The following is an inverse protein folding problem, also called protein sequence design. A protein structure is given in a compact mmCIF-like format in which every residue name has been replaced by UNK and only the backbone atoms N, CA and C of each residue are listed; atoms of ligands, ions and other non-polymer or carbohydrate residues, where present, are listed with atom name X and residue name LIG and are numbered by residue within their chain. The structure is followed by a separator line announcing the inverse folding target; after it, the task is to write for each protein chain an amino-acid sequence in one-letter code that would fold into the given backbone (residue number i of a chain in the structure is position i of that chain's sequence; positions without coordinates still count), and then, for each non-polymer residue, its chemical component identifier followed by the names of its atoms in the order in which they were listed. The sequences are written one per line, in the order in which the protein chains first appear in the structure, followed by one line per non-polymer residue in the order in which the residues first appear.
data_IF_877302448331
#
_entry.id   IF_877302448331
#
_cell.length_a   1.000
_cell.length_b   1.000
_cell.length_c   1.000
_cell.angle_alpha   90.00
_cell.angle_beta   90.00
_cell.angle_gamma   90.00
#
_symmetry.space_group_name_H-M   'P 1'
#
loop_
_entity.id
_entity.type
_entity.pdbx_description
1 polymer ?
#
# COMPACT_ATOMS: atom_id res chain seq x y z
N UNK A 1 -18.46 1.05 -18.77
CA UNK A 1 -17.53 0.19 -19.84
C UNK A 1 -17.37 -1.08 -18.55
N UNK A 2 -16.59 -1.77 -18.83
CA UNK A 2 -16.63 -3.18 -18.50
C UNK A 2 -15.70 -2.83 -16.79
N UNK A 3 -15.90 -3.82 -15.98
CA UNK A 3 -15.29 -3.56 -14.82
C UNK A 3 -13.88 -4.22 -14.95
N UNK A 4 -12.80 -4.12 -14.31
CA UNK A 4 -11.29 -4.50 -14.80
C UNK A 4 -11.36 -5.11 -12.98
N UNK A 5 -10.92 -5.83 -12.61
CA UNK A 5 -10.01 -6.24 -11.16
C UNK A 5 -8.04 -6.53 -11.50
N UNK A 6 -7.85 -5.77 -10.52
CA UNK A 6 -6.64 -5.86 -10.20
C UNK A 6 -6.81 -6.86 -9.10
N UNK A 7 -6.26 -7.96 -8.80
CA UNK A 7 -5.99 -8.93 -7.77
C UNK A 7 -4.54 -9.17 -7.64
N UNK A 8 -3.64 -8.57 -6.73
CA UNK A 8 -2.26 -8.40 -6.51
C UNK A 8 -2.09 -8.98 -5.08
N UNK A 9 -0.82 -9.14 -5.05
CA UNK A 9 -0.10 -9.90 -3.79
C UNK A 9 0.22 -8.16 -3.28
N UNK A 10 0.95 -7.84 -1.83
CA UNK A 10 0.98 -7.25 -1.03
C UNK A 10 2.68 -7.21 -1.05
N UNK A 11 2.90 -8.19 -0.18
CA UNK A 11 4.47 -7.83 0.28
C UNK A 11 5.35 -8.09 -0.97
N UNK A 12 6.65 -7.31 -1.27
CA UNK A 12 7.11 -7.07 -2.65
C UNK A 12 6.31 -6.90 -3.89
N UNK A 13 5.33 -6.31 -3.88
CA UNK A 13 4.49 -6.13 -5.75
C UNK A 13 3.32 -5.15 -4.70
N UNK A 14 2.43 -4.63 -4.54
CA UNK A 14 1.68 -3.77 -4.28
C UNK A 14 2.15 -2.91 -3.30
N UNK A 15 2.88 -3.04 -2.10
CA UNK A 15 3.45 -1.96 -1.03
C UNK A 15 4.64 -1.83 -1.37
N UNK A 16 5.55 -2.64 -2.57
CA UNK A 16 6.80 -1.95 -3.60
C UNK A 16 6.73 -1.21 -4.07
N UNK A 17 7.51 -1.41 -5.08
CA UNK A 17 8.41 -0.12 -6.08
C UNK A 17 8.72 1.17 -5.54
N UNK A 18 9.17 2.43 -6.44
CA UNK A 18 9.53 3.64 -6.00
C UNK A 18 8.13 4.26 -6.07
N UNK A 19 8.46 5.63 -5.06
CA UNK A 19 7.81 6.60 -4.74
C UNK A 19 6.48 7.03 -5.86
N UNK A 20 7.24 7.33 -6.28
CA UNK A 20 6.12 8.06 -7.75
C UNK A 20 4.78 6.97 -8.53
N UNK A 21 5.89 5.79 -8.83
CA UNK A 21 5.42 4.39 -9.56
C UNK A 21 3.71 4.11 -8.40
N UNK A 22 4.06 3.89 -6.84
CA UNK A 22 3.16 3.80 -5.46
C UNK A 22 2.19 4.69 -6.04
N UNK A 23 2.57 5.95 -6.18
CA UNK A 23 1.69 7.45 -6.44
C UNK A 23 0.74 7.25 -7.43
N UNK A 24 0.86 6.72 -8.65
CA UNK A 24 0.86 6.53 -9.91
C UNK A 24 -0.21 5.51 -10.04
N UNK A 25 -0.15 4.54 -9.47
CA UNK A 25 -1.27 3.05 -9.26
C UNK A 25 -2.01 3.36 -8.30
N UNK A 26 -1.70 4.06 -7.04
CA UNK A 26 -2.88 4.03 -5.66
C UNK A 26 -3.75 5.02 -6.61
N UNK A 27 -3.02 6.28 -7.42
CA UNK A 27 -4.31 7.45 -7.68
C UNK A 27 -4.84 6.64 -9.10
N UNK A 28 -4.48 6.35 -9.90
CA UNK A 28 -5.14 5.51 -10.41
C UNK A 28 -6.22 4.32 -10.54
N UNK A 29 -5.84 3.24 -9.21
CA UNK A 29 -7.34 2.59 -8.55
C UNK A 29 -8.00 3.44 -7.70
N UNK A 30 -8.10 4.58 -6.94
CA UNK A 30 -8.70 5.71 -6.73
C UNK A 30 -9.46 6.62 -7.61
N UNK A 31 -9.00 6.81 -8.84
CA UNK A 31 -9.76 7.82 -9.53
C UNK A 31 -10.67 6.95 -10.66
N UNK A 32 -10.51 5.22 -10.76
CA UNK A 32 -11.11 4.43 -11.77
C UNK A 32 -12.20 3.65 -11.08
N UNK A 33 -12.88 4.17 -10.78
CA UNK A 33 -14.14 3.40 -9.63
C UNK A 33 -14.71 1.50 -11.28
N UNK A 34 -14.52 1.85 -12.27
CA UNK A 34 -14.78 0.27 -12.36
C UNK A 34 -13.02 -0.50 -12.53
N UNK A 35 -12.12 0.08 -11.98
CA UNK A 35 -10.93 -0.81 -11.35
C UNK A 35 -11.06 -1.34 -10.27
N UNK A 36 -11.73 -2.51 -9.49
CA UNK A 36 -11.73 -3.05 -8.34
C UNK A 36 -10.65 -3.66 -8.19
N UNK A 37 -10.61 -3.33 -6.74
CA UNK A 37 -8.93 -3.75 -6.11
C UNK A 37 -9.64 -5.20 -5.08
N UNK A 38 -8.76 -5.97 -5.55
CA UNK A 38 -8.53 -7.27 -4.14
C UNK A 38 -7.18 -7.91 -4.15
N UNK A 39 -7.11 -7.74 -2.37
CA UNK A 39 -5.49 -7.82 -1.93
C UNK A 39 -5.44 -9.44 -1.97
N UNK A 40 -4.50 -10.07 -2.51
CA UNK A 40 -4.42 -11.50 -2.83
C UNK A 40 -3.20 -11.99 -1.61
N UNK A 41 -3.57 -11.91 -0.54
CA UNK A 41 -2.12 -12.04 0.39
C UNK A 41 -1.65 -13.39 0.81
N UNK A 42 -0.64 -13.59 1.46
CA UNK A 42 -0.28 -14.79 2.49
C UNK A 42 -0.29 -14.37 4.37
N UNK A 43 -0.95 -12.58 4.18
CA UNK A 43 -0.91 -12.19 5.44
C UNK A 43 -2.67 -12.63 5.85
N UNK A 44 -2.09 -12.80 7.50
CA UNK A 44 -3.66 -13.24 8.36
C UNK A 44 -4.81 -12.00 8.03
N UNK A 45 -6.15 -12.07 8.70
CA UNK A 45 -6.61 -11.12 8.68
C UNK A 45 -6.56 -9.96 9.70
N UNK A 46 -5.82 -10.43 10.53
CA UNK A 46 -5.13 -9.47 11.72
C UNK A 46 -4.63 -8.80 11.15
N UNK A 47 -3.59 -9.00 10.45
CA UNK A 47 -2.11 -8.62 9.89
C UNK A 47 -2.42 -7.57 8.89
N UNK A 48 -3.81 -7.66 8.25
CA UNK A 48 -4.64 -6.93 7.18
C UNK A 48 -4.59 -5.40 7.90
N UNK A 49 -5.38 -5.45 8.87
CA UNK A 49 -5.97 -4.64 9.85
C UNK A 49 -5.65 -3.03 9.38
N UNK A 50 -4.15 -2.96 9.63
CA UNK A 50 -3.41 -2.32 10.19
C UNK A 50 -3.37 -1.48 8.08
N UNK A 51 -2.95 -1.91 7.25
CA UNK A 51 -3.02 -1.92 6.10
C UNK A 51 -4.81 -0.91 5.98
N UNK A 52 -5.54 -1.74 5.94
CA UNK A 52 -6.77 -1.10 5.42
C UNK A 52 -6.90 0.15 6.33
N UNK A 53 -6.30 0.38 7.42
CA UNK A 53 -6.51 1.62 8.21
C UNK A 53 -5.69 2.88 7.41
N UNK A 54 -4.49 2.32 7.00
CA UNK A 54 -3.85 3.15 6.45
C UNK A 54 -4.29 4.11 5.12
N UNK A 55 -4.34 5.70 5.49
CA UNK A 55 -4.80 6.73 4.30
C UNK A 55 -4.07 6.61 2.97
N UNK A 56 -2.93 5.93 3.51
CA UNK A 56 -2.28 5.95 2.24
C UNK A 56 -2.14 5.64 0.91
N UNK A 57 -3.44 4.34 1.55
CA UNK A 57 -3.13 3.00 0.64
C UNK A 57 -4.49 3.36 -0.25
N UNK A 58 -4.74 2.69 -1.26
CA UNK A 58 -6.35 2.51 -1.96
C UNK A 58 -7.07 1.67 -0.94
N UNK A 59 -8.31 1.47 -0.69
CA UNK A 59 -9.15 0.70 0.07
C UNK A 59 -9.30 -0.38 -1.06
N UNK A 60 -9.42 -1.68 -0.87
CA UNK A 60 -9.92 -2.73 -1.71
C UNK A 60 -11.02 -3.36 -1.52
N UNK A 61 -11.32 -3.62 -2.30
CA UNK A 61 -13.05 -4.01 -2.57
C UNK A 61 -12.99 -5.09 -1.84
N UNK A 62 -12.17 -6.03 -2.02
CA UNK A 62 -11.83 -7.56 -1.59
C UNK A 62 -10.75 -7.76 -0.80
N UNK A 63 -10.66 -8.83 -0.30
CA UNK A 63 -9.71 -9.18 0.78
C UNK A 63 -9.37 -10.78 0.06
N UNK A 64 -8.49 -11.55 0.08
CA UNK A 64 -7.72 -12.82 0.36
C UNK A 64 -6.54 -12.97 0.57
N UNK A 65 -7.27 -13.33 2.50
CA UNK A 65 -6.34 -13.75 2.95
C UNK A 65 -5.67 -15.12 3.50
N UNK A 66 -4.52 -15.44 3.97
CA UNK A 66 -4.42 -16.60 4.79
C UNK A 66 -3.76 -17.80 3.51
N UNK A 67 -3.22 -16.86 2.41
CA UNK A 67 -2.80 -18.15 1.25
C UNK A 67 -4.12 -18.31 0.50
N UNK A 68 -5.33 -17.78 0.66
CA UNK A 68 -6.51 -18.33 0.02
C UNK A 68 -7.31 -18.43 0.78
N UNK A 69 -7.14 -19.16 2.09
CA UNK A 69 -7.98 -19.53 3.18
C UNK A 69 -9.47 -18.66 3.64
N UNK A 70 -8.94 -17.24 3.52
CA UNK A 70 -10.13 -16.19 4.19
C UNK A 70 -10.44 -15.10 2.60
N UNK A 71 -11.55 -15.38 2.67
CA UNK A 71 -12.18 -14.32 1.63
C UNK A 71 -13.20 -13.30 2.67
N UNK A 72 -12.69 -12.30 2.03
CA UNK A 72 -13.52 -10.99 3.04
C UNK A 72 -14.11 -9.96 1.85
N UNK A 73 -15.09 -9.45 2.02
CA UNK A 73 -15.63 -8.29 0.95
C UNK A 73 -15.28 -6.89 2.35
N UNK A 74 -14.33 -6.23 1.98
CA UNK A 74 -13.32 -4.99 2.89
C UNK A 74 -14.80 -4.51 3.47
N UNK A 75 -15.97 -3.69 2.48
CA UNK A 75 -16.76 -2.38 3.11
C UNK A 75 -17.67 -3.14 4.28
N UNK A 76 -17.39 -4.27 4.66
CA UNK A 76 -18.07 -5.01 5.93
C UNK A 76 -17.22 -5.85 6.35
N UNK A 77 -16.36 -6.48 6.25
CA UNK A 77 -15.37 -7.40 6.76
C UNK A 77 -15.90 -8.26 6.63
N UNK A 78 -17.23 -9.01 5.54
CA UNK A 78 -17.51 -10.06 6.17
C UNK A 78 -17.42 -11.20 5.20
N UNK A 79 -17.25 -12.60 5.48
CA UNK A 79 -17.06 -13.66 4.50
C UNK A 79 -17.82 -13.07 3.33
N UNK A 80 -17.03 -13.84 2.22
CA UNK A 80 -18.22 -14.11 0.84
C UNK A 80 -18.95 -15.46 1.05
N UNK A 81 -20.09 -15.31 1.00
CA UNK A 81 -20.58 -16.67 0.76
C UNK A 81 -21.37 -17.13 -0.23
N UNK A 82 -21.26 -18.38 -0.95
CA UNK A 82 -20.80 -19.35 0.23
C UNK A 82 -19.37 -19.95 -0.11
N UNK A 83 -18.65 -19.14 -0.51
CA UNK A 83 -17.09 -19.11 -1.04
C UNK A 83 -16.55 -19.93 0.45
N UNK A 84 -16.59 -18.85 1.43
CA UNK A 84 -15.76 -19.23 2.85
C UNK A 84 -16.33 -20.44 3.12
N UNK A 85 -17.57 -20.45 3.46
CA UNK A 85 -18.21 -21.65 4.08
C UNK A 85 -17.68 -23.19 2.98
N UNK A 86 -17.67 -23.36 2.30
CA UNK A 86 -16.99 -24.41 1.35
C UNK A 86 -15.54 -24.41 1.58
N UNK A 87 -14.69 -23.25 1.76
CA UNK A 87 -13.39 -23.49 2.33
C UNK A 87 -13.31 -24.24 3.90
N UNK A 88 -14.18 -23.42 4.89
CA UNK A 88 -14.15 -23.98 6.13
C UNK A 88 -14.62 -25.55 6.03
N UNK A 89 -15.93 -26.27 5.46
CA UNK A 89 -16.08 -27.30 5.55
C UNK A 89 -14.97 -28.11 5.46
N UNK A 90 -13.77 -27.66 4.46
CA UNK A 90 -12.48 -29.03 4.25
C UNK A 90 -11.43 -28.52 5.67
N UNK A 91 -11.19 -27.47 6.28
CA UNK A 91 -10.67 -27.59 7.06
C UNK A 91 -10.76 -28.19 8.46
N UNK A 92 -9.61 -29.33 8.56
CA UNK A 92 -9.79 -30.32 9.46
C UNK A 92 -9.52 -29.52 11.11
N UNK A 93 -8.92 -28.09 11.10
CA UNK A 93 -8.91 -27.15 12.46
C UNK A 93 -7.35 -27.28 12.87
N UNK A 94 -7.27 -26.51 13.16
CA UNK A 94 -5.54 -25.88 13.67
C UNK A 94 -4.94 -27.05 14.56
N UNK A 95 -5.74 -27.39 15.40
CA UNK A 95 -5.19 -28.67 16.73
C UNK A 95 -4.43 -29.50 15.99
N UNK A 96 -5.71 -30.23 14.65
CA UNK A 96 -6.03 -31.68 14.39
C UNK A 96 -4.17 -31.77 13.38
N UNK A 97 -4.32 -30.25 12.90
CA UNK A 97 -3.00 -30.17 11.60
C UNK A 97 -1.41 -30.30 12.24
N UNK A 98 -1.79 -28.88 13.52
CA UNK A 98 -0.52 -29.11 14.47
C UNK A 98 0.17 -30.01 15.78
N UNK A 99 -1.03 -30.96 15.98
CA UNK A 99 -0.76 -32.10 16.50
C UNK A 99 0.00 -33.37 15.37
N UNK A 100 -0.36 -33.22 14.20
CA UNK A 100 0.24 -34.28 13.17
C UNK A 100 1.37 -33.73 13.15
N UNK A 101 1.88 -32.44 12.53
CA UNK A 101 2.75 -31.73 12.60
C UNK A 101 4.01 -31.87 13.29
N UNK A 102 3.66 -32.65 14.72
CA UNK A 102 4.76 -32.33 15.91
C UNK A 102 5.82 -33.24 15.51
N UNK A 103 5.51 -33.94 15.04
CA UNK A 103 6.32 -35.60 14.57
C UNK A 103 7.63 -34.79 13.51
N UNK A 104 7.53 -33.78 13.22
CA UNK A 104 8.04 -33.40 12.56
C UNK A 104 9.11 -31.88 13.26
N UNK A 105 10.08 -32.52 13.65
CA UNK A 105 10.80 -31.05 14.90
C UNK A 105 11.54 -29.80 14.01
N UNK A 106 12.25 -30.17 12.87
CA UNK A 106 12.65 -28.85 12.15
C UNK A 106 11.04 -28.09 11.27
N UNK A 107 10.06 -28.37 11.78
CA UNK A 107 9.10 -27.32 11.11
C UNK A 107 8.80 -26.33 12.54
N UNK A 108 9.24 -25.24 12.53
CA UNK A 108 9.32 -24.14 13.63
C UNK A 108 7.62 -23.68 13.34
N UNK A 109 6.79 -23.63 13.97
CA UNK A 109 5.50 -23.14 14.14
C UNK A 109 6.14 -21.50 13.80
N UNK A 110 5.15 -20.72 12.81
CA UNK A 110 4.80 -19.08 13.13
C UNK A 110 3.98 -18.86 14.26
N UNK A 111 4.06 -18.24 15.31
CA UNK A 111 3.75 -17.01 15.73
C UNK A 111 3.18 -15.90 15.67
N UNK A 112 1.98 -15.89 14.41
CA UNK A 112 1.09 -15.07 13.80
C UNK A 112 -0.07 -15.40 13.80
N UNK A 113 -0.88 -14.38 13.85
CA UNK A 113 -2.31 -14.56 13.84
C UNK A 113 -2.87 -15.34 12.54
N UNK A 114 -3.43 -16.63 12.05
CA UNK A 114 -3.87 -17.36 10.83
C UNK A 114 -5.30 -18.02 11.27
N UNK A 115 -6.20 -18.19 10.09
CA UNK A 115 -7.43 -18.67 10.11
C UNK A 115 -7.42 -19.76 8.55
N UNK A 116 -7.82 -20.91 9.30
CA UNK A 116 -8.06 -22.29 7.84
C UNK A 116 -6.40 -22.28 7.72
N UNK A 117 -5.24 -21.76 8.68
CA UNK A 117 -3.67 -22.21 7.98
C UNK A 117 -3.21 -22.53 9.02
N UNK A 118 -1.79 -23.57 9.00
CA UNK A 118 -1.12 -23.64 9.78
C UNK A 118 0.32 -23.48 9.18
N UNK A 119 0.95 -22.06 9.66
CA UNK A 119 2.29 -22.03 8.69
C UNK A 119 3.35 -22.16 9.52
N UNK A 120 4.51 -22.89 8.92
CA UNK A 120 5.75 -22.84 9.57
C UNK A 120 7.06 -22.45 9.32
N UNK A 121 7.80 -22.43 9.67
CA UNK A 121 9.28 -21.87 9.00
C UNK A 121 9.87 -23.48 8.99
N UNK A 122 10.68 -23.82 8.05
CA UNK A 122 11.21 -24.45 7.01
C UNK A 122 12.32 -24.83 6.34
N UNK A 123 13.96 -24.55 6.58
CA UNK A 123 14.70 -24.57 5.77
C UNK A 123 14.50 -25.60 4.48
N UNK A 124 15.26 -25.19 3.54
CA UNK A 124 15.09 -25.83 2.16
C UNK A 124 15.76 -27.40 2.38
N UNK A 125 17.13 -27.53 2.76
CA UNK A 125 17.54 -28.58 3.07
C UNK A 125 16.78 -29.78 3.82
N UNK A 126 16.52 -29.03 4.75
CA UNK A 126 15.65 -29.90 6.33
C UNK A 126 14.12 -30.56 5.21
N UNK A 127 13.63 -29.19 4.58
CA UNK A 127 12.51 -29.84 4.12
C UNK A 127 12.40 -31.23 2.68
N UNK A 128 13.57 -30.73 2.01
CA UNK A 128 13.85 -32.20 1.03
C UNK A 128 13.85 -33.52 1.79
N UNK A 129 14.33 -33.70 2.65
CA UNK A 129 14.45 -34.78 3.29
C UNK A 129 12.90 -35.27 3.99
N UNK A 130 12.39 -34.40 4.16
CA UNK A 130 10.86 -34.83 4.92
C UNK A 130 9.96 -34.22 4.19
N UNK A 131 9.69 -33.88 2.93
CA UNK A 131 8.68 -33.45 2.35
C UNK A 131 7.60 -34.52 1.54
N UNK A 132 8.06 -35.29 1.34
CA UNK A 132 6.82 -36.60 1.10
C UNK A 132 6.29 -36.93 2.16
N UNK A 133 6.78 -37.13 3.38
CA UNK A 133 5.92 -37.85 4.56
C UNK A 133 5.29 -36.53 5.12
N UNK A 134 5.84 -35.39 5.36
CA UNK A 134 4.94 -33.97 5.42
C UNK A 134 3.80 -33.90 4.55
N UNK A 135 3.72 -34.69 3.25
CA UNK A 135 2.82 -33.87 2.18
C UNK A 135 2.07 -35.20 2.24
N UNK A 136 2.10 -36.84 2.98
CA UNK A 136 1.35 -37.75 3.12
C UNK A 136 0.45 -37.37 3.76
N UNK A 137 1.24 -36.86 5.34
CA UNK A 137 0.82 -36.50 6.37
C UNK A 137 -0.74 -35.26 6.28
N UNK A 138 -0.15 -34.34 5.56
CA UNK A 138 -0.98 -33.35 5.43
C UNK A 138 -2.37 -34.15 4.38
N UNK A 139 -1.90 -34.75 3.39
CA UNK A 139 -2.94 -35.82 2.44
C UNK A 139 -4.14 -36.25 3.40
N UNK A 140 -3.35 -36.98 4.19
CA UNK A 140 -4.61 -37.83 4.93
C UNK A 140 -5.42 -36.56 6.09
N UNK A 141 -5.29 -35.57 5.83
CA UNK A 141 -6.33 -35.20 7.01
C UNK A 141 -7.10 -33.92 6.15
N UNK A 142 -6.58 -34.15 4.79
CA UNK A 142 -7.31 -33.37 3.89
C UNK A 142 -7.20 -31.88 3.51
N UNK A 143 -5.49 -31.90 3.87
CA UNK A 143 -5.05 -30.68 3.85
C UNK A 143 -3.76 -31.09 2.18
N UNK A 144 -3.05 -29.57 2.09
CA UNK A 144 -2.05 -29.61 0.87
C UNK A 144 -1.13 -28.89 1.49
N UNK A 145 0.29 -29.03 1.23
CA UNK A 145 1.56 -28.36 1.46
C UNK A 145 1.77 -27.31 0.46
N UNK A 146 2.05 -26.20 0.64
CA UNK A 146 2.37 -25.48 -0.35
C UNK A 146 3.89 -24.72 0.23
N UNK A 147 4.98 -24.67 -0.25
CA UNK A 147 6.50 -23.89 0.31
C UNK A 147 6.76 -23.25 -0.95
N UNK A 148 6.82 -21.47 -0.30
CA UNK A 148 7.43 -20.41 -0.74
C UNK A 148 8.94 -19.99 0.24
N UNK A 149 9.14 -18.73 -0.63
CA UNK A 149 10.39 -18.15 -0.07
C UNK A 149 11.33 -18.77 0.61
N UNK A 150 12.17 -20.03 0.06
CA UNK A 150 12.58 -20.76 0.27
C UNK A 150 12.50 -21.38 2.00
N UNK A 151 11.41 -20.92 2.40
CA UNK A 151 11.25 -20.59 3.77
C UNK A 151 10.09 -20.75 4.60
N UNK A 152 8.88 -20.71 4.00
CA UNK A 152 7.69 -20.44 4.43
C UNK A 152 7.33 -22.01 4.07
N UNK A 153 6.66 -23.01 4.81
CA UNK A 153 5.47 -23.92 4.80
C UNK A 153 4.22 -23.76 5.31
N UNK A 154 3.56 -23.94 4.66
CA UNK A 154 1.79 -23.57 4.90
C UNK A 154 1.13 -24.71 4.31
N UNK A 155 0.21 -25.21 5.60
CA UNK A 155 -0.80 -26.33 5.45
C UNK A 155 -2.40 -25.81 5.26
N UNK A 156 -2.53 -25.78 4.13
CA UNK A 156 -4.02 -25.64 3.50
C UNK A 156 -5.02 -26.03 3.55
N UNK A 157 -5.99 -25.88 4.15
CA UNK A 157 -7.17 -26.90 3.12
C UNK A 157 -6.87 -27.41 1.60
N UNK A 158 -7.01 -28.68 1.25
CA UNK A 158 -6.93 -29.13 0.36
C UNK A 158 -8.06 -28.15 -1.09
N UNK A 159 -7.32 -27.89 -2.36
CA UNK A 159 -7.55 -27.03 -3.07
C UNK A 159 -8.11 -26.00 -2.63
N UNK A 160 -7.24 -25.06 -1.73
CA UNK A 160 -7.33 -23.65 -1.37
C UNK A 160 -5.87 -22.93 -1.55
N UNK A 161 -5.94 -22.04 -2.25
CA UNK A 161 -4.59 -21.38 -2.76
C UNK A 161 -5.30 -19.81 -2.86
N UNK A 162 -4.42 -18.78 -3.21
CA UNK A 162 -4.54 -18.03 -3.76
C UNK A 162 -5.14 -17.54 -5.05
N UNK A 163 -4.80 -18.30 -6.24
CA UNK A 163 -5.29 -18.42 -7.62
C UNK A 163 -7.13 -19.04 -7.58
N UNK A 164 -7.23 -20.30 -6.81
CA UNK A 164 -8.44 -21.14 -7.05
C UNK A 164 -9.36 -20.63 -5.85
N UNK A 165 -8.99 -19.52 -5.15
CA UNK A 165 -9.68 -18.40 -4.33
C UNK A 165 -9.91 -17.42 -5.22
N UNK A 166 -8.88 -16.79 -5.93
CA UNK A 166 -9.83 -15.84 -7.12
C UNK A 166 -10.15 -16.48 -8.06
N UNK A 167 -10.46 -17.30 -8.28
CA UNK A 167 -11.13 -17.93 -9.29
C UNK A 167 -12.63 -17.82 -8.67
N UNK A 168 -12.45 -18.86 -7.92
CA UNK A 168 -14.18 -18.35 -7.08
C UNK A 168 -14.67 -17.41 -6.75
N UNK A 169 -14.21 -16.48 -6.46
CA UNK A 169 -14.32 -14.92 -6.26
C UNK A 169 -14.59 -14.47 -8.00
N UNK A 170 -13.89 -14.49 -8.75
CA UNK A 170 -14.11 -13.81 -10.24
C UNK A 170 -15.40 -14.20 -10.63
N UNK A 171 -16.05 -15.76 -10.39
CA UNK A 171 -16.94 -16.66 -10.58
C UNK A 171 -18.38 -15.79 -10.23
N UNK A 172 -18.47 -15.70 -8.92
CA UNK A 172 -19.38 -15.53 -7.73
C UNK A 172 -19.37 -13.98 -7.97
N UNK A 173 -18.52 -13.29 -8.69
CA UNK A 173 -18.63 -11.92 -9.21
C UNK A 173 -19.43 -11.88 -10.48
N UNK A 174 -19.45 -12.90 -11.59
CA UNK A 174 -19.62 -12.94 -12.63
C UNK A 174 -18.84 -12.04 -13.80
N UNK A 175 -17.58 -12.13 -13.25
CA UNK A 175 -16.87 -11.00 -14.21
C UNK A 175 -15.79 -11.77 -15.03
N UNK A 176 -15.88 -11.00 -16.23
CA UNK A 176 -14.74 -11.88 -17.31
C UNK A 176 -13.11 -12.00 -16.86
N UNK A 177 -12.69 -13.18 -17.25
CA UNK A 177 -11.32 -13.42 -16.49
C UNK A 177 -10.45 -12.61 -17.68
N UNK A 178 -10.84 -12.09 -18.93
CA UNK A 178 -9.68 -11.49 -19.36
C UNK A 178 -9.48 -10.04 -18.96
N UNK A 179 -10.48 -9.61 -18.04
CA UNK A 179 -10.44 -8.35 -17.12
C UNK A 179 -10.20 -8.19 -15.74
N UNK A 180 -9.34 -9.72 -15.28
CA UNK A 180 -8.94 -10.21 -14.21
C UNK A 180 -6.99 -9.50 -14.68
N UNK A 181 -6.14 -8.70 -13.71
CA UNK A 181 -4.91 -8.69 -13.53
C UNK A 181 -4.25 -9.03 -12.45
N UNK A 182 -3.45 -10.49 -12.32
CA UNK A 182 -3.23 -10.11 -11.86
C UNK A 182 -1.90 -10.46 -11.09
N UNK A 183 -0.83 -9.89 -10.12
CA UNK A 183 0.29 -9.86 -10.01
C UNK A 183 0.77 -10.45 -8.30
N UNK A 184 2.17 -10.78 -8.56
CA UNK A 184 2.99 -11.06 -7.70
C UNK A 184 4.17 -11.31 -7.48
N UNK A 185 4.90 -11.75 -6.83
CA UNK A 185 6.45 -11.70 -6.86
C UNK A 185 7.21 -13.00 -6.43
N UNK A 186 6.27 -13.98 -5.25
CA UNK A 186 7.01 -15.25 -5.15
C UNK A 186 6.14 -16.20 -5.28
N UNK A 187 6.69 -17.12 -5.60
CA UNK A 187 6.09 -18.95 -5.46
C UNK A 187 4.50 -19.16 -5.24
N UNK A 188 4.42 -18.27 -3.85
CA UNK A 188 3.12 -18.58 -3.25
C UNK A 188 2.07 -17.96 -4.41
N UNK A 189 2.08 -17.09 -4.99
CA UNK A 189 1.64 -16.70 -6.26
C UNK A 189 1.34 -17.21 -7.35
N UNK A 190 2.12 -18.31 -7.95
CA UNK A 190 2.07 -19.35 -8.79
C UNK A 190 0.79 -19.58 -9.22
N UNK A 191 -0.22 -19.83 -8.32
CA UNK A 191 -1.56 -20.11 -8.64
C UNK A 191 -2.21 -19.12 -9.18
N UNK A 192 -2.28 -17.98 -8.88
CA UNK A 192 -2.60 -16.67 -9.58
C UNK A 192 -2.72 -17.34 -11.31
N UNK A 193 -1.65 -17.40 -11.66
CA UNK A 193 -1.06 -17.55 -13.23
C UNK A 193 -1.49 -18.39 -14.18
N UNK A 194 -1.44 -19.55 -12.78
CA UNK A 194 -1.94 -21.25 -13.54
C UNK A 194 -3.55 -21.21 -13.96
N UNK A 195 -4.61 -19.85 -13.63
CA UNK A 195 -6.15 -19.75 -13.72
C UNK A 195 -6.03 -19.61 -15.11
N UNK A 196 -5.36 -18.87 -15.78
CA UNK A 196 -5.17 -18.07 -17.36
C UNK A 196 -5.37 -16.91 -17.60
N UNK A 197 -5.89 -16.30 -16.23
CA UNK A 197 -5.64 -14.70 -16.08
C UNK A 197 -4.47 -13.51 -16.17
N UNK A 198 -4.61 -12.59 -16.94
CA UNK A 198 -3.59 -11.94 -17.76
C UNK A 198 -2.42 -11.42 -16.21
N UNK A 199 -1.48 -12.03 -16.24
CA UNK A 199 -0.10 -11.60 -15.26
C UNK A 199 0.81 -11.10 -15.64
N UNK A 200 1.16 -10.69 -14.11
CA UNK A 200 2.38 -10.04 -13.76
C UNK A 200 3.17 -10.39 -12.96
N UNK A 201 4.74 -11.37 -13.55
CA UNK A 201 5.87 -11.05 -12.32
C UNK A 201 6.46 -9.78 -12.48
N UNK A 202 6.15 -9.20 -10.91
CA UNK A 202 7.10 -7.62 -11.06
C UNK A 202 8.00 -8.07 -11.25
N UNK A 203 8.96 -6.68 -11.52
CA UNK A 203 10.79 -6.99 -11.55
C UNK A 203 11.20 -7.03 -9.92
N UNK A 204 12.39 -7.75 -10.00
CA UNK A 204 12.83 -8.32 -8.74
C UNK A 204 12.32 -9.50 -7.76
N UNK A 205 11.33 -9.91 -8.40
CA UNK A 205 10.71 -11.45 -8.22
C UNK A 205 11.16 -12.64 -8.40
N UNK A 206 10.78 -13.36 -6.92
CA UNK A 206 11.71 -14.64 -6.83
C UNK A 206 11.98 -15.64 -7.74
N UNK A 207 13.42 -15.84 -8.17
CA UNK A 207 13.60 -16.24 -9.48
C UNK A 207 12.99 -17.93 -9.56
N UNK A 208 12.47 -18.16 -8.34
CA UNK A 208 11.72 -19.71 -8.94
C UNK A 208 10.35 -19.42 -9.41
N UNK A 209 9.67 -18.41 -9.26
CA UNK A 209 8.39 -17.67 -9.72
C UNK A 209 8.83 -17.34 -10.93
N UNK A 210 9.76 -16.75 -11.50
CA UNK A 210 10.20 -16.25 -12.74
C UNK A 210 10.05 -17.55 -13.70
N UNK A 211 10.96 -18.56 -13.12
CA UNK A 211 11.19 -19.78 -13.87
C UNK A 211 9.60 -20.71 -14.17
N UNK A 212 8.95 -20.92 -13.07
CA UNK A 212 7.65 -21.63 -13.15
C UNK A 212 6.41 -20.77 -13.73
N UNK A 213 6.63 -19.37 -14.46
CA UNK A 213 5.73 -18.52 -15.55
C UNK A 213 6.27 -18.40 -16.75
N UNK A 214 7.73 -18.61 -17.24
CA UNK A 214 8.91 -18.52 -18.47
C UNK A 214 7.75 -19.36 -19.52
N UNK A 215 6.99 -20.08 -19.56
CA UNK A 215 6.22 -20.18 -20.58
C UNK A 215 4.78 -19.96 -20.54
N UNK A 216 4.11 -19.28 -19.91
CA UNK A 216 2.60 -18.95 -19.81
C UNK A 216 2.76 -17.18 -20.46
N UNK A 217 2.14 -17.63 -21.69
CA UNK A 217 1.89 -16.47 -22.65
C UNK A 217 1.16 -15.81 -21.81
N UNK A 218 0.22 -15.87 -21.30
CA UNK A 218 -1.02 -14.84 -19.71
C UNK A 218 -0.25 -14.16 -19.08
N UNK A 219 1.31 -14.40 -18.94
CA UNK A 219 2.36 -13.53 -17.96
C UNK A 219 3.32 -12.83 -18.33
N UNK A 220 3.44 -11.78 -18.11
CA UNK A 220 4.37 -10.66 -18.50
C UNK A 220 5.55 -10.64 -17.31
N UNK A 221 6.40 -10.65 -17.60
CA UNK A 221 7.74 -10.58 -16.65
C UNK A 221 8.06 -9.13 -16.79
N UNK A 222 7.59 -8.03 -15.87
CA UNK A 222 8.03 -6.93 -15.65
C UNK A 222 9.19 -6.90 -15.61
N UNK A 223 10.18 -5.69 -15.78
CA UNK A 223 11.24 -4.77 -15.63
C UNK A 223 11.11 -4.24 -13.91
N UNK A 224 9.93 -3.33 -14.04
CA UNK A 224 10.08 -2.27 -12.92
C UNK A 224 9.72 -3.37 -11.95
N UNK A 225 9.95 -3.20 -10.20
CA UNK A 225 9.19 -3.86 -9.48
C UNK A 225 8.13 -3.04 -8.67
N UNK A 226 7.43 -4.16 -7.83
CA UNK A 226 5.53 -3.73 -7.52
C UNK A 226 5.20 -2.63 -8.47
N UNK A 227 4.34 -1.67 -7.60
CA UNK A 227 3.72 -0.87 -8.62
C UNK A 227 4.04 -0.98 -9.91
N UNK A 228 5.15 -0.17 -9.83
CA UNK A 228 6.05 0.02 -11.14
C UNK A 228 5.35 -1.19 -12.32
N UNK A 229 5.94 -2.52 -12.22
CA UNK A 229 5.64 -4.12 -12.56
C UNK A 229 3.84 -3.83 -13.28
N UNK A 230 2.99 -3.36 -12.43
CA UNK A 230 1.54 -3.56 -12.09
C UNK A 230 1.03 -2.60 -13.47
N UNK A 231 2.18 -1.76 -13.45
CA UNK A 231 1.30 -0.45 -14.47
C UNK A 231 2.55 -0.97 -15.64
N UNK A 232 3.06 -1.41 -16.02
CA UNK A 232 3.31 -2.19 -17.16
C UNK A 232 2.36 -3.03 -17.82
N UNK A 233 1.99 -3.74 -16.61
CA UNK A 233 1.23 -4.85 -17.17
C UNK A 233 -0.17 -4.37 -17.31
N UNK A 234 -0.99 -3.63 -16.54
CA UNK A 234 -1.86 -2.60 -16.85
C UNK A 234 -1.80 -2.42 -18.48
N UNK A 235 -1.01 -1.71 -19.05
CA UNK A 235 -0.43 -1.00 -20.59
C UNK A 235 -0.53 -2.52 -21.21
N UNK A 236 0.46 -3.29 -21.16
CA UNK A 236 0.70 -4.45 -22.22
C UNK A 236 -0.77 -4.93 -22.41
N UNK A 237 -1.34 -5.37 -21.60
CA UNK A 237 -3.06 -6.04 -21.09
C UNK A 237 -4.11 -5.17 -21.96
N UNK A 238 -3.75 -3.98 -22.38
CA UNK A 238 -4.82 -2.48 -22.45
C UNK A 238 -6.14 -3.10 -21.65
N UNK A 239 -6.06 -3.09 -20.23
CA UNK A 239 -6.98 -3.38 -19.41
C UNK A 239 -7.55 -2.25 -18.83
N UNK A 240 -7.02 -0.86 -19.11
CA UNK A 240 -7.54 0.59 -18.91
C UNK A 240 -6.92 1.30 -20.18
N UNK A 241 -7.51 2.58 -20.49
CA UNK A 241 -6.97 3.15 -21.51
C UNK A 241 -5.97 4.19 -21.49
N UNK A 242 -5.39 4.53 -22.30
CA UNK A 242 -3.60 4.92 -22.24
C UNK A 242 -3.68 6.54 -20.98
N UNK A 243 -4.74 7.03 -21.82
CA UNK A 243 -4.96 8.26 -20.71
C UNK A 243 -4.94 8.41 -19.42
N UNK A 244 -5.42 6.82 -19.15
CA UNK A 244 -5.35 7.02 -17.20
C UNK A 244 -3.73 7.05 -16.70
N UNK A 245 -3.04 6.55 -17.42
CA UNK A 245 -1.87 6.21 -17.31
C UNK A 245 -0.76 7.44 -17.19
N UNK A 246 -1.28 8.65 -17.91
CA UNK A 246 -0.62 9.83 -17.85
C UNK A 246 -0.51 10.22 -15.99
N UNK A 247 0.54 10.79 -15.54
CA UNK A 247 0.47 11.15 -14.45
C UNK A 247 -0.81 12.72 -14.65
N UNK A 248 -1.05 12.63 -13.28
CA UNK A 248 -2.09 14.05 -13.45
C UNK A 248 -0.74 15.13 -14.15
N UNK A 249 -1.89 15.74 -15.44
CA UNK A 249 -1.21 16.34 -15.74
C UNK A 249 -0.84 17.58 -14.70
N UNK A 250 0.01 17.57 -13.75
CA UNK A 250 0.62 18.91 -13.64
C UNK A 250 1.43 19.37 -14.69
N UNK A 251 0.67 20.21 -15.18
CA UNK A 251 1.25 20.84 -16.09
C UNK A 251 2.95 20.83 -16.29
N UNK A 252 4.18 20.95 -16.57
CA UNK A 252 5.35 20.81 -16.92
C UNK A 252 5.93 21.83 -16.11
N UNK A 253 5.28 21.69 -14.84
CA UNK A 253 5.63 22.67 -14.13
C UNK A 253 6.24 22.44 -12.62
N UNK A 254 7.81 22.96 -12.38
CA UNK A 254 8.32 22.52 -11.33
C UNK A 254 7.58 22.17 -10.22
N UNK A 255 7.74 20.95 -9.28
CA UNK A 255 6.78 20.58 -8.25
C UNK A 255 6.90 21.68 -7.25
N UNK A 256 5.65 21.71 -6.85
CA UNK A 256 5.56 22.86 -5.71
C UNK A 256 6.33 22.59 -4.29
N UNK A 257 6.84 22.98 -3.94
CA UNK A 257 7.39 22.45 -2.85
C UNK A 257 6.99 23.52 -1.50
N UNK A 258 5.89 22.40 -0.83
CA UNK A 258 5.99 22.98 0.77
C UNK A 258 6.40 22.89 1.83
N UNK A 259 6.73 23.84 2.43
CA UNK A 259 7.49 23.77 3.56
C UNK A 259 6.51 24.38 4.74
N UNK A 260 6.30 23.64 5.75
CA UNK A 260 5.60 23.25 6.79
C UNK A 260 6.09 23.76 8.33
N UNK A 261 5.78 25.39 8.68
CA UNK A 261 7.14 25.71 9.67
C UNK A 261 5.95 26.46 10.48
N UNK A 262 6.56 26.47 11.94
CA UNK A 262 5.91 27.16 12.89
C UNK A 262 5.43 28.85 12.86
N UNK A 263 6.51 29.51 11.74
CA UNK A 263 6.59 31.11 11.89
C UNK A 263 6.40 31.50 10.32
N UNK A 264 6.31 32.40 9.81
CA UNK A 264 6.38 32.94 8.78
C UNK A 264 7.30 33.72 8.28
N UNK A 265 7.57 33.60 6.85
CA UNK A 265 8.50 33.87 6.46
C UNK A 265 9.09 35.20 6.14
N UNK A 266 8.43 35.79 6.89
CA UNK A 266 8.33 37.32 7.24
C UNK A 266 7.95 37.82 8.69
N UNK A 267 8.06 39.10 8.58
CA UNK A 267 7.43 39.86 9.48
C UNK A 267 6.11 40.67 9.50
N UNK A 268 5.65 40.36 10.37
CA UNK A 268 4.06 41.42 10.07
C UNK A 268 4.35 42.19 11.26
N UNK A 269 3.60 43.72 10.60
CA UNK A 269 3.92 44.74 11.86
C UNK A 269 2.43 45.16 11.27
N UNK A 270 1.32 45.86 12.14
CA UNK A 270 0.52 46.91 11.78
C UNK A 270 0.43 48.11 11.77
N UNK A 271 1.14 49.04 10.94
CA UNK A 271 1.40 50.39 10.66
C UNK A 271 0.01 50.98 9.88
N UNK A 272 -0.38 52.12 10.35
CA UNK A 272 -1.43 52.85 9.83
C UNK A 272 -3.05 51.64 10.15
N UNK A 273 -2.95 51.24 10.85
CA UNK A 273 -4.46 50.33 10.76
C UNK A 273 -3.88 48.95 9.42
N UNK A 274 -2.74 48.94 8.82
CA UNK A 274 -2.92 48.13 7.72
C UNK A 274 -1.55 47.20 7.90
N UNK A 275 -1.74 45.94 7.18
CA UNK A 275 -0.81 44.46 8.05
C UNK A 275 0.36 44.97 6.61
N UNK A 276 1.90 45.52 7.22
CA UNK A 276 2.63 45.58 6.63
C UNK A 276 4.02 44.81 6.60
N UNK A 277 4.22 43.62 5.65
CA UNK A 277 5.47 42.51 5.64
C UNK A 277 6.65 43.11 5.49
N UNK A 278 7.55 43.25 6.17
CA UNK A 278 9.02 43.05 5.90
C UNK A 278 10.18 41.70 5.88
N UNK A 279 11.03 41.71 5.61
CA UNK A 279 12.11 40.54 5.57
C UNK A 279 12.41 40.06 7.31
N UNK A 280 12.81 39.12 7.80
CA UNK A 280 13.39 38.57 8.92
C UNK A 280 14.32 39.57 9.27
N UNK A 281 14.26 40.43 9.97
CA UNK A 281 15.65 41.03 10.79
C UNK A 281 16.94 40.42 10.72
N UNK A 282 17.01 39.12 11.20
CA UNK A 282 18.07 38.30 11.49
C UNK A 282 18.75 37.72 9.61
N UNK A 283 19.75 37.73 9.00
CA UNK A 283 20.06 37.07 7.90
C UNK A 283 20.51 35.90 8.62
N UNK A 284 21.03 35.57 9.70
CA UNK A 284 21.83 33.93 9.80
C UNK A 284 20.44 33.06 10.63
N UNK A 285 19.30 33.47 10.88
CA UNK A 285 18.57 32.97 11.01
C UNK A 285 18.22 31.57 10.19
N UNK A 286 17.52 30.24 10.65
CA UNK A 286 16.36 29.14 10.34
C UNK A 286 15.82 29.62 9.45
N UNK A 287 15.01 30.95 9.11
CA UNK A 287 14.15 31.11 7.94
C UNK A 287 14.52 31.66 6.59
N UNK A 288 15.87 32.31 6.56
CA UNK A 288 16.77 32.54 5.40
C UNK A 288 17.34 31.33 4.83
N UNK A 289 17.70 30.60 5.55
CA UNK A 289 18.28 29.14 5.38
C UNK A 289 17.08 28.48 4.61
N UNK A 290 15.77 28.27 4.94
CA UNK A 290 14.65 27.31 4.44
C UNK A 290 14.04 28.27 3.35
N UNK A 291 14.21 29.58 3.36
CA UNK A 291 13.80 30.39 2.25
C UNK A 291 14.45 30.33 0.75
N UNK A 292 16.00 29.65 0.84
CA UNK A 292 17.15 29.54 0.00
C UNK A 292 16.91 28.28 -0.69
N UNK A 293 15.95 27.30 -0.23
CA UNK A 293 15.40 26.61 -0.69
C UNK A 293 14.52 26.90 -2.18
N UNK A 294 13.87 27.99 -2.28
CA UNK A 294 12.75 28.98 -2.82
C UNK A 294 13.38 29.76 -4.04
N UNK A 295 15.02 29.72 -3.77
CA UNK A 295 15.35 30.61 -4.71
C UNK A 295 15.49 30.00 -6.23
N UNK A 296 15.75 30.63 -7.00
CA UNK A 296 15.94 30.58 -8.19
C UNK A 296 14.44 30.14 -9.11
N UNK A 297 13.22 30.56 -8.75
CA UNK A 297 12.13 31.00 -9.02
C UNK A 297 11.39 29.59 -9.34
N UNK A 298 11.99 28.75 -8.16
CA UNK A 298 11.14 27.62 -7.42
C UNK A 298 10.09 27.66 -7.20
N UNK A 299 8.62 27.40 -7.56
CA UNK A 299 7.07 27.78 -6.61
C UNK A 299 7.35 26.84 -5.85
N UNK A 300 5.79 27.55 -4.94
CA UNK A 300 6.08 26.90 -3.81
C UNK A 300 4.92 27.65 -2.73
N UNK A 301 4.74 26.36 -1.24
CA UNK A 301 4.06 27.57 -0.72
C UNK A 301 4.41 26.89 0.66
N UNK A 302 4.61 28.10 1.39
CA UNK A 302 5.00 28.35 2.57
C UNK A 302 4.07 28.00 3.88
N UNK A 303 3.55 27.15 4.62
CA UNK A 303 2.69 27.41 6.01
C UNK A 303 2.87 27.02 7.25
N UNK A 304 2.04 28.55 7.72
CA UNK A 304 2.32 28.88 8.80
C UNK A 304 1.28 29.32 9.44
N UNK A 305 1.29 28.83 11.33
CA UNK A 305 0.12 29.60 11.77
C UNK A 305 0.25 31.18 12.13
N UNK A 306 -0.49 31.53 12.40
CA UNK A 306 -0.55 33.23 12.91
C UNK A 306 -2.09 33.13 13.98
N UNK A 307 -1.85 33.70 14.79
CA UNK A 307 -2.31 34.13 16.02
C UNK A 307 -3.71 34.92 15.78
N UNK A 308 -5.44 34.44 15.47
CA UNK A 308 -6.29 35.29 15.23
C UNK A 308 -6.47 36.57 16.51
N UNK A 309 -6.41 37.59 16.16
CA UNK A 309 -6.43 38.81 16.97
C UNK A 309 -7.86 39.51 16.20
N UNK A 310 -9.34 39.38 16.81
CA UNK A 310 -10.19 40.40 16.29
C UNK A 310 -10.47 41.87 16.67
N UNK A 311 -8.79 42.03 17.04
CA UNK A 311 -8.42 43.81 17.25
C UNK A 311 -7.64 44.03 16.15
N UNK A 312 -7.46 42.94 15.53
CA UNK A 312 -5.81 43.45 14.37
C UNK A 312 -6.93 43.02 12.85
N UNK A 313 -6.32 44.24 11.67
CA UNK A 313 -6.71 43.83 10.23
C UNK A 313 -6.91 41.86 9.88
N UNK A 314 -8.27 41.78 9.27
CA UNK A 314 -8.18 40.01 9.18
C UNK A 314 -6.46 39.48 8.32
N UNK A 315 -6.09 38.56 8.34
CA UNK A 315 -5.33 37.84 7.58
C UNK A 315 -5.82 37.65 6.65
N UNK A 316 -4.99 37.68 5.36
CA UNK A 316 -5.04 37.13 4.40
C UNK A 316 -4.76 35.68 4.04
N UNK A 317 -5.64 34.80 4.08
CA UNK A 317 -5.43 33.27 3.78
C UNK A 317 -4.42 32.56 3.25
N UNK A 318 -3.58 33.55 1.76
CA UNK A 318 -2.67 33.65 1.03
C UNK A 318 -1.81 34.66 0.96
N UNK A 319 -0.90 34.79 0.51
CA UNK A 319 -0.55 36.00 0.56
C UNK A 319 1.16 35.62 -0.40
N UNK A 320 2.09 36.78 -1.36
CA UNK A 320 3.30 36.71 -1.88
C UNK A 320 3.65 36.84 -0.25
N UNK A 321 5.15 36.31 -0.45
CA UNK A 321 6.21 35.87 0.53
C UNK A 321 6.65 37.58 0.05
N UNK A 322 7.67 37.19 -1.21
CA UNK A 322 8.32 38.37 -1.75
C UNK A 322 8.46 37.94 -3.52
N UNK A 323 7.80 39.19 -3.87
CA UNK A 323 7.76 38.29 -5.36
C UNK A 323 8.81 39.01 -6.02
N UNK A 324 10.08 39.47 -5.59
CA UNK A 324 11.18 40.12 -6.56
C UNK A 324 11.67 38.79 -6.25
N UNK A 325 12.04 38.59 -5.08
CA UNK A 325 13.22 37.37 -4.23
C UNK A 325 12.90 36.09 -4.63
N UNK A 326 11.63 35.80 -4.23
CA UNK A 326 10.78 34.08 -4.61
C UNK A 326 9.74 34.43 -5.55
N UNK A 327 10.00 34.64 -7.15
CA UNK A 327 8.29 34.89 -7.88
C UNK A 327 7.65 33.39 -7.80
N UNK A 328 6.86 32.97 -7.30
CA UNK A 328 5.72 31.96 -6.91
C UNK A 328 5.92 31.23 -5.60
N UNK A 329 6.49 32.18 -4.75
CA UNK A 329 6.39 31.54 -3.31
C UNK A 329 5.27 32.26 -2.56
N UNK A 330 4.15 31.48 -2.06
CA UNK A 330 3.01 32.04 -1.74
C UNK A 330 3.21 31.75 0.40
N UNK A 331 2.49 32.13 1.62
CA UNK A 331 2.51 31.94 2.58
C UNK A 331 0.47 31.77 2.53
N UNK A 332 0.87 30.47 3.27
CA UNK A 332 -0.26 29.96 3.68
C UNK A 332 -0.71 30.49 4.86
N UNK A 333 -1.82 31.20 5.37
CA UNK A 333 -1.75 31.61 6.75
C UNK A 333 -2.75 30.25 7.81
N UNK A 334 -2.15 29.29 8.33
CA UNK A 334 -3.16 28.87 9.51
C UNK A 334 -3.91 29.36 10.87
N UNK A 335 -5.07 30.20 10.53
CA UNK A 335 -5.50 31.48 11.54
C UNK A 335 -5.86 30.30 13.38
N UNK A 336 -5.19 30.34 13.89
CA UNK A 336 -5.06 29.51 15.49
C UNK A 336 -5.33 30.51 16.76
N UNK A 337 -6.14 30.03 17.56
CA UNK A 337 -6.46 31.30 18.81
C UNK A 337 -5.81 31.01 19.43
N UNK A 338 -5.40 32.07 20.55
CA UNK A 338 -4.50 32.12 21.74
C UNK A 338 -4.72 30.70 22.68
N UNK A 339 -5.63 29.86 22.59
CA UNK A 339 -5.89 28.86 23.63
C UNK A 339 -5.20 27.73 22.58
N UNK A 340 -5.21 27.46 21.41
CA UNK A 340 -5.14 26.58 20.90
C UNK A 340 -3.19 26.56 20.11
N UNK A 341 -2.78 27.66 19.73
CA UNK A 341 -1.17 28.13 20.30
C UNK A 341 -0.44 27.79 21.69
N UNK A 342 -0.94 27.92 22.81
CA UNK A 342 -0.44 27.34 23.87
C UNK A 342 -1.09 26.40 24.23
N UNK A 343 -1.86 25.25 23.73
CA UNK A 343 -1.62 23.98 23.90
C UNK A 343 -1.38 22.83 23.32
N UNK A 344 -1.61 23.44 22.19
CA UNK A 344 -0.46 22.47 21.08
C UNK A 344 0.72 23.00 20.73
N UNK A 345 0.97 24.15 20.48
CA UNK A 345 2.51 24.34 20.44
C UNK A 345 3.57 24.57 21.59
N UNK A 346 3.26 25.22 22.70
CA UNK A 346 3.78 25.24 23.86
C UNK A 346 4.04 23.99 24.91
N UNK A 347 2.39 23.55 25.07
CA UNK A 347 2.12 22.15 26.00
C UNK A 347 2.57 20.88 25.75
N UNK A 348 2.10 20.38 24.32
CA UNK A 348 1.99 19.49 23.31
C UNK A 348 3.29 19.55 22.97
N UNK A 349 3.74 20.60 21.90
CA UNK A 349 5.05 20.56 20.95
C UNK A 349 6.28 20.64 22.26
N UNK A 350 6.19 21.45 23.00
CA UNK A 350 7.70 21.80 24.05
C UNK A 350 7.40 20.84 25.20
N UNK A 351 6.96 20.74 25.85
CA UNK A 351 6.57 19.88 27.47
C UNK A 351 6.47 18.40 26.70
N UNK A 352 5.21 17.95 26.32
CA UNK A 352 5.51 16.85 25.65
C UNK A 352 6.26 15.76 25.02
N UNK A 353 6.75 16.35 23.96
CA UNK A 353 7.11 15.90 22.70
C UNK A 353 8.67 16.07 22.27
N UNK A 354 9.03 17.35 22.43
CA UNK A 354 10.15 17.97 22.47
C UNK A 354 11.58 17.26 23.56
N UNK A 355 11.13 17.20 24.55
CA UNK A 355 12.06 16.49 25.66
C UNK A 355 12.13 14.56 25.36
N UNK A 356 11.40 14.13 24.18
CA UNK A 356 11.68 12.95 23.98
C UNK A 356 12.57 12.27 22.34
N UNK A 357 12.76 13.84 22.04
CA UNK A 357 14.28 13.57 20.68
C UNK A 357 15.08 14.17 21.13
#
# INVERSE_FOLDING_TARGET
MQQTILATDLDGTFLAGDADARKRLYHLVDAHPDVKLAWVTGRGREAILPLLADPGLPTPDYVICDVGATVLRTADMQPIQPLQSRIEARWPGEHVVVEAMRRFPMLVRQEVPQERRCSYYCHPEQLSTIQAEVEAVAASLGCEVLYSADRYLDILPRGTQKGSTLTALVDALTLEPSRVLVAGDTLNDRSMYGEGFPGVCVGESEPALVAATADMDNVLHADAPGCGGILQAMAHFDLIEADAYAPPIHAPGKAELVMVYHRLPYEEHIVDGQRVRRPHSSPNGIIPSLLSFFGKGQPGSWVAWTVDDPKAPPVEPRAPVDAERYPGLTAAHVPLTKHEVDVFYKRFSKEAFWPVI
#
